data_IF_143540625222
#
_entry.id   IF_143540625222
#
_cell.length_a   1.000
_cell.length_b   1.000
_cell.length_c   1.000
_cell.angle_alpha   90.00
_cell.angle_beta   90.00
_cell.angle_gamma   90.00
#
_symmetry.space_group_name_H-M   'P 1'
#
loop_
_entity.id
_entity.type
_entity.pdbx_description
1 polymer ?
#
# COMPACT_ATOMS: atom_id res chain seq x y z
N UNK A 1 21.17 -26.29 38.96
CA UNK A 1 20.77 -24.73 38.51
C UNK A 1 21.97 -24.37 38.09
N UNK A 2 22.17 -24.88 36.92
CA UNK A 2 23.72 -24.03 36.04
C UNK A 2 22.56 -23.27 35.02
N UNK A 3 22.59 -21.50 35.17
CA UNK A 3 22.36 -21.09 34.11
C UNK A 3 23.24 -20.35 33.46
N UNK A 4 24.31 -21.29 32.60
CA UNK A 4 25.47 -20.17 32.00
C UNK A 4 24.76 -19.71 30.90
N UNK A 5 24.82 -18.08 31.22
CA UNK A 5 24.25 -17.08 30.10
C UNK A 5 25.12 -17.20 28.99
N UNK A 6 25.18 -17.83 28.07
CA UNK A 6 25.74 -17.37 26.69
C UNK A 6 25.11 -16.44 26.44
N UNK A 7 25.98 -15.70 26.43
CA UNK A 7 25.58 -14.23 25.24
C UNK A 7 26.07 -14.77 24.47
N UNK A 8 25.14 -15.11 23.49
CA UNK A 8 25.64 -15.50 21.68
C UNK A 8 25.91 -13.95 21.06
N UNK A 9 27.40 -13.78 21.32
CA UNK A 9 27.92 -12.71 20.44
C UNK A 9 27.70 -13.51 19.13
N UNK A 10 26.73 -12.69 18.20
CA UNK A 10 26.75 -13.51 16.62
C UNK A 10 28.20 -13.06 16.00
N UNK A 11 28.41 -13.76 15.43
CA UNK A 11 29.77 -13.86 14.69
C UNK A 11 29.39 -13.01 13.44
N UNK A 12 30.26 -11.83 13.60
CA UNK A 12 30.44 -10.57 12.56
C UNK A 12 30.11 -10.69 10.98
N UNK A 13 30.60 -12.14 10.78
CA UNK A 13 30.16 -12.35 9.28
C UNK A 13 28.45 -12.72 9.14
N UNK A 14 27.47 -12.82 9.99
CA UNK A 14 26.15 -13.40 9.80
C UNK A 14 25.34 -12.14 10.01
N UNK A 15 25.53 -10.77 10.27
CA UNK A 15 24.63 -9.24 10.12
C UNK A 15 24.71 -9.25 8.68
N UNK A 16 26.08 -9.44 7.35
CA UNK A 16 26.40 -9.04 6.64
C UNK A 16 25.67 -10.08 5.18
N UNK A 17 25.51 -11.52 5.40
CA UNK A 17 24.67 -12.71 5.03
C UNK A 17 23.27 -12.27 4.91
N UNK A 18 22.52 -11.59 6.19
CA UNK A 18 20.92 -11.70 6.12
C UNK A 18 20.79 -10.10 5.99
N UNK A 19 21.51 -9.17 5.94
CA UNK A 19 21.19 -7.57 6.11
C UNK A 19 21.13 -7.58 4.35
N UNK A 20 21.82 -7.60 3.29
CA UNK A 20 21.35 -7.38 1.78
C UNK A 20 20.57 -7.68 1.22
N UNK A 21 20.00 -9.27 1.51
CA UNK A 21 18.58 -10.19 1.38
C UNK A 21 17.57 -9.06 2.09
N UNK A 22 17.61 -8.51 3.05
CA UNK A 22 16.24 -8.09 4.07
C UNK A 22 15.94 -6.61 2.94
N UNK A 23 17.24 -5.81 3.05
CA UNK A 23 17.26 -4.23 2.34
C UNK A 23 16.68 -4.26 0.55
N UNK A 24 17.06 -5.73 0.44
CA UNK A 24 16.60 -5.83 -1.44
C UNK A 24 14.94 -6.52 -0.93
N UNK A 25 14.39 -7.01 -0.56
CA UNK A 25 12.99 -7.47 -0.32
C UNK A 25 12.19 -5.87 0.44
N UNK A 26 12.33 -5.14 1.16
CA UNK A 26 12.38 -3.99 1.82
C UNK A 26 11.65 -2.62 0.83
N UNK A 27 13.12 -2.70 0.00
CA UNK A 27 12.97 -1.87 -1.45
C UNK A 27 12.24 -2.22 -2.52
N UNK A 28 11.63 -3.58 -2.52
CA UNK A 28 10.83 -4.28 -3.67
C UNK A 28 9.23 -4.05 -3.07
N UNK A 29 9.01 -4.46 -1.81
CA UNK A 29 7.75 -4.11 -1.82
C UNK A 29 7.53 -2.46 -1.41
N UNK A 30 8.54 -1.70 -0.72
CA UNK A 30 8.22 0.02 -1.09
C UNK A 30 8.25 0.48 -2.34
N UNK A 31 9.14 0.18 -3.46
CA UNK A 31 8.51 0.59 -4.61
C UNK A 31 7.05 0.21 -5.39
N UNK A 32 6.94 -0.94 -5.21
CA UNK A 32 5.77 -1.71 -5.79
C UNK A 32 4.70 -1.32 -5.00
N UNK A 33 4.43 -1.29 -3.68
CA UNK A 33 3.42 -0.54 -2.82
C UNK A 33 3.31 0.55 -3.38
N UNK A 34 4.27 1.00 -3.05
CA UNK A 34 3.98 3.08 -3.41
C UNK A 34 3.65 3.31 -4.88
N UNK A 35 4.12 2.84 -5.77
CA UNK A 35 3.58 3.09 -7.35
C UNK A 35 1.88 2.32 -7.75
N UNK A 36 1.43 1.37 -7.01
CA UNK A 36 0.64 1.10 -7.05
C UNK A 36 -0.34 1.74 -6.09
N UNK A 37 -0.33 2.23 -5.07
CA UNK A 37 -0.73 2.87 -4.30
C UNK A 37 -1.02 4.43 -4.73
N UNK A 38 0.11 4.93 -5.27
CA UNK A 38 -0.12 6.29 -6.24
C UNK A 38 -1.04 6.28 -7.15
N UNK A 39 -1.01 4.90 -7.75
CA UNK A 39 -2.20 5.20 -9.33
C UNK A 39 -3.47 4.79 -8.50
N UNK A 40 -3.62 3.75 -7.65
CA UNK A 40 -5.17 3.62 -6.93
C UNK A 40 -5.88 5.12 -6.36
N UNK A 41 -4.23 5.36 -5.41
CA UNK A 41 -4.71 6.80 -4.78
C UNK A 41 -5.28 7.87 -5.90
N UNK A 42 -4.48 8.12 -6.78
CA UNK A 42 -4.68 9.06 -8.33
C UNK A 42 -6.00 8.95 -8.16
N UNK A 43 -6.67 7.91 -8.95
CA UNK A 43 -8.00 7.55 -9.29
C UNK A 43 -9.15 7.43 -8.33
N UNK A 44 -8.86 7.04 -7.22
CA UNK A 44 -9.74 7.66 -5.39
C UNK A 44 -10.04 8.86 -5.65
N UNK A 45 -8.94 9.72 -5.48
CA UNK A 45 -8.87 10.74 -5.66
C UNK A 45 -9.59 11.85 -6.77
N UNK A 46 -9.36 11.23 -7.93
CA UNK A 46 -10.21 11.96 -8.92
C UNK A 46 -11.70 11.29 -8.92
N UNK A 47 -12.17 10.54 -8.52
CA UNK A 47 -13.67 9.77 -8.31
C UNK A 47 -13.99 10.70 -6.79
N UNK A 48 -13.51 11.14 -5.74
CA UNK A 48 -13.57 11.69 -4.54
C UNK A 48 -13.61 13.40 -5.18
N UNK A 49 -12.62 13.76 -5.89
CA UNK A 49 -13.13 15.49 -6.33
C UNK A 49 -14.41 15.33 -7.13
N UNK A 50 -14.92 14.63 -7.92
CA UNK A 50 -16.32 14.90 -8.45
C UNK A 50 -17.04 15.77 -7.66
N UNK A 51 -18.35 16.27 -8.32
CA UNK A 51 -19.54 16.99 -7.89
C UNK A 51 -20.61 15.91 -8.45
N UNK A 52 -21.09 15.19 -7.01
CA UNK A 52 -21.98 14.47 -7.19
C UNK A 52 -22.44 14.23 -6.05
N UNK A 53 -23.99 14.33 -5.68
CA UNK A 53 -25.10 13.42 -4.28
C UNK A 53 -24.00 12.64 -3.79
N UNK A 54 -24.21 12.67 -2.50
CA UNK A 54 -23.22 11.31 -1.88
C UNK A 54 -21.86 11.39 -1.47
N UNK A 55 -21.21 12.09 -2.36
CA UNK A 55 -19.82 12.48 -2.07
C UNK A 55 -19.00 12.72 -0.74
N UNK A 56 -19.69 12.83 0.31
CA UNK A 56 -19.36 12.64 1.55
C UNK A 56 -19.29 11.16 2.06
N UNK A 57 -20.24 10.56 1.95
CA UNK A 57 -20.43 8.90 2.16
C UNK A 57 -19.64 8.16 1.55
N UNK A 58 -19.29 8.70 0.25
CA UNK A 58 -18.03 7.90 -0.92
C UNK A 58 -16.63 8.04 0.21
N UNK A 59 -16.39 9.58 0.24
CA UNK A 59 -14.96 9.59 0.97
C UNK A 59 -15.11 9.12 2.67
N UNK A 60 -15.99 9.00 3.34
CA UNK A 60 -16.14 8.61 4.74
C UNK A 60 -15.91 6.52 4.13
N UNK A 61 -16.69 6.06 3.29
CA UNK A 61 -16.39 5.10 2.87
C UNK A 61 -15.26 4.38 2.30
N UNK A 62 -14.44 5.13 1.52
CA UNK A 62 -13.11 4.88 0.76
C UNK A 62 -11.65 4.78 2.30
N UNK A 63 -11.94 5.86 3.52
CA UNK A 63 -11.39 6.03 4.41
C UNK A 63 -11.55 4.45 5.49
N UNK A 64 -12.14 3.88 5.70
CA UNK A 64 -12.51 3.12 6.72
C UNK A 64 -11.03 2.27 6.53
N UNK A 65 -10.56 1.10 5.50
CA UNK A 65 -9.73 0.80 5.64
C UNK A 65 -8.62 1.23 6.35
N UNK A 66 -8.36 2.34 6.43
CA UNK A 66 -7.17 3.30 6.63
C UNK A 66 -6.89 3.45 8.20
N UNK A 67 -8.23 3.23 8.33
CA UNK A 67 -9.10 3.37 9.87
C UNK A 67 -8.74 2.51 10.55
N UNK A 68 -8.40 1.54 10.01
CA UNK A 68 -8.31 0.13 10.90
C UNK A 68 -7.37 -0.09 11.32
N UNK A 69 -6.95 -0.72 12.49
CA UNK A 69 -5.51 -0.85 13.14
C UNK A 69 -4.64 -2.15 12.18
N UNK A 70 -3.60 -1.84 12.23
CA UNK A 70 -2.72 -2.56 11.40
C UNK A 70 -2.80 -4.19 12.13
N UNK A 71 -2.66 -4.54 12.70
CA UNK A 71 -2.75 -5.92 13.59
C UNK A 71 -4.27 -6.21 12.90
N UNK A 72 -4.92 -5.60 13.06
CA UNK A 72 -6.64 -5.94 12.61
C UNK A 72 -6.64 -6.37 10.99
N UNK A 73 -6.40 -5.33 10.93
CA UNK A 73 -6.12 -5.78 8.76
C UNK A 73 -5.27 -7.15 8.44
N UNK A 74 -3.93 -7.02 9.23
CA UNK A 74 -3.32 -8.28 9.18
C UNK A 74 -3.91 -9.66 9.49
N UNK A 75 -4.53 -9.69 10.33
CA UNK A 75 -5.57 -10.98 10.86
C UNK A 75 -6.24 -10.80 9.89
N UNK A 76 -7.53 -9.71 9.57
CA UNK A 76 -8.41 -10.23 8.77
C UNK A 76 -8.00 -11.14 7.18
N UNK A 77 -7.06 -10.00 6.68
CA UNK A 77 -6.14 -10.42 5.60
C UNK A 77 -6.17 -11.96 5.49
N UNK A 78 -5.14 -12.79 6.88
CA UNK A 78 -4.65 -13.80 7.18
C UNK A 78 -5.89 -14.80 6.85
N UNK A 79 -7.11 -14.21 7.70
CA UNK A 79 -8.52 -14.82 7.71
C UNK A 79 -8.98 -15.18 6.06
N UNK A 80 -9.02 -14.26 5.53
CA UNK A 80 -9.43 -14.22 4.04
C UNK A 80 -8.09 -15.21 2.96
N UNK A 81 -7.13 -15.17 2.92
CA UNK A 81 -5.78 -16.03 2.59
C UNK A 81 -5.57 -17.20 3.31
N UNK A 82 -6.77 -17.72 4.25
CA UNK A 82 -6.64 -19.27 4.49
C UNK A 82 -6.80 -20.13 3.68
N UNK A 83 -5.94 -21.52 3.48
CA UNK A 83 -6.60 -22.41 2.82
C UNK A 83 -8.26 -22.53 2.14
N UNK A 84 -8.96 -22.34 3.42
CA UNK A 84 -10.23 -22.51 3.38
C UNK A 84 -10.78 -20.73 3.47
N UNK A 85 -10.13 -20.35 3.11
CA UNK A 85 -10.27 -18.99 3.14
C UNK A 85 -11.23 -18.59 1.89
N UNK A 86 -12.01 -17.20 2.01
CA UNK A 86 -12.68 -16.85 0.81
C UNK A 86 -12.24 -16.48 -0.65
N UNK A 87 -11.36 -16.35 -0.64
CA UNK A 87 -10.10 -16.24 -1.78
C UNK A 87 -9.91 -17.30 -2.22
N UNK A 88 -9.82 -18.41 -1.78
CA UNK A 88 -9.78 -19.13 -2.39
C UNK A 88 -10.84 -20.34 -2.53
N UNK A 89 -11.74 -19.70 -2.44
CA UNK A 89 -13.12 -20.28 -2.76
C UNK A 89 -13.75 -19.73 -3.73
N UNK A 90 -13.61 -18.22 -4.18
CA UNK A 90 -13.93 -17.57 -5.04
C UNK A 90 -13.08 -17.79 -6.31
N UNK A 91 -11.50 -17.95 -5.97
CA UNK A 91 -11.47 -18.59 -7.19
C UNK A 91 -11.12 -19.86 -7.90
N UNK A 92 -12.16 -20.26 -6.85
CA UNK A 92 -12.34 -22.26 -7.25
C UNK A 92 -10.86 -22.49 -7.28
N UNK A 93 -9.80 -22.19 -6.74
CA UNK A 93 -7.92 -22.90 -6.61
C UNK A 93 -7.80 -22.81 -4.86
N UNK A 94 -6.96 -23.89 -5.00
CA UNK A 94 -6.56 -23.97 -3.75
C UNK A 94 -4.70 -23.62 -3.70
N UNK A 95 -4.68 -21.87 -3.51
CA UNK A 95 -3.50 -21.53 -3.82
C UNK A 95 -2.84 -21.27 -2.39
N UNK A 96 -1.48 -21.62 -2.02
CA UNK A 96 -0.74 -21.60 -0.75
C UNK A 96 -0.44 -20.06 -0.08
N UNK A 97 -1.73 -19.13 -0.09
CA UNK A 97 -1.02 -17.28 0.14
C UNK A 97 -0.08 -17.66 0.97
N UNK A 98 -0.03 -18.30 1.95
CA UNK A 98 0.21 -18.02 3.41
C UNK A 98 2.13 -18.79 3.27
N UNK A 99 2.25 -19.86 2.57
CA UNK A 99 3.76 -20.79 2.34
C UNK A 99 4.42 -20.81 1.13
N UNK A 100 4.03 -20.26 -0.27
CA UNK A 100 4.72 -20.35 -1.25
C UNK A 100 5.12 -18.79 -1.50
N UNK A 101 6.19 -18.61 -1.24
CA UNK A 101 6.81 -17.29 -1.28
C UNK A 101 6.51 -16.20 -2.19
N UNK A 102 6.51 -16.35 -3.48
CA UNK A 102 5.70 -15.73 -4.53
C UNK A 102 3.75 -15.22 -3.98
N UNK A 103 3.35 -15.80 -3.47
CA UNK A 103 1.91 -15.97 -3.20
C UNK A 103 1.60 -14.82 -1.74
N UNK A 104 2.92 -15.26 -0.41
CA UNK A 104 2.91 -14.47 0.03
C UNK A 104 3.34 -13.19 -0.04
N UNK A 105 3.99 -12.77 -1.16
CA UNK A 105 5.00 -11.41 -1.37
C UNK A 105 3.65 -10.64 -1.80
N UNK A 106 2.64 -11.52 -2.68
CA UNK A 106 1.92 -10.77 -3.70
C UNK A 106 0.25 -10.79 -2.20
N UNK A 107 0.13 -11.58 -1.34
CA UNK A 107 -0.79 -11.40 -0.76
C UNK A 107 -0.72 -10.41 0.12
N UNK A 108 0.61 -9.99 1.12
CA UNK A 108 1.26 -8.83 1.49
C UNK A 108 0.26 -7.48 0.88
N UNK A 109 0.91 -7.26 -0.36
CA UNK A 109 1.49 -6.42 -0.93
C UNK A 109 -0.46 -5.85 -1.78
N UNK A 110 -1.44 -6.79 -1.50
CA UNK A 110 -2.62 -6.73 -2.05
C UNK A 110 -3.42 -6.00 -0.43
N UNK A 111 -2.83 -6.58 0.62
CA UNK A 111 -3.34 -5.86 1.86
C UNK A 111 -2.84 -4.94 1.94
N UNK A 112 -1.44 -4.56 2.03
CA UNK A 112 -1.13 -3.24 2.72
C UNK A 112 -1.63 -2.30 1.37
N UNK A 113 -1.37 -2.02 -0.09
CA UNK A 113 -2.49 -1.40 -1.42
C UNK A 113 -3.92 -0.98 -0.72
N UNK A 114 -4.53 -1.99 -0.56
CA UNK A 114 -5.71 -1.88 0.18
C UNK A 114 -6.46 -0.87 1.31
N UNK A 115 -5.16 -1.39 2.44
CA UNK A 115 -4.98 -0.97 3.17
C UNK A 115 -4.51 0.93 3.38
N UNK A 116 -4.02 1.04 2.47
CA UNK A 116 -2.86 2.53 2.57
C UNK A 116 -3.57 3.47 1.37
N UNK A 117 -3.62 3.07 0.63
CA UNK A 117 -4.35 3.85 -0.86
C UNK A 117 -4.85 4.81 -0.72
N UNK A 118 -6.10 4.81 0.67
CA UNK A 118 -6.58 5.87 0.88
C UNK A 118 -6.28 6.92 1.00
N UNK A 119 -5.15 6.81 2.12
CA UNK A 119 -4.41 7.46 2.77
C UNK A 119 -4.20 8.50 1.58
N UNK A 120 -3.36 8.49 0.88
CA UNK A 120 -3.01 8.80 -0.61
C UNK A 120 -3.33 9.12 -1.57
N UNK A 121 -5.11 8.67 -1.08
CA UNK A 121 -5.89 9.16 -1.82
C UNK A 121 -6.44 10.43 -1.52
N UNK A 122 -6.30 10.82 -0.04
CA UNK A 122 -6.54 11.74 0.87
C UNK A 122 -5.60 13.25 0.39
N UNK A 123 -4.51 12.80 0.01
CA UNK A 123 -3.26 14.11 0.57
C UNK A 123 -3.35 14.20 -1.46
N UNK A 124 -3.86 13.53 -2.73
CA UNK A 124 -3.72 13.84 -3.69
C UNK A 124 -4.80 14.42 -4.16
N UNK A 125 -6.48 14.31 -2.97
CA UNK A 125 -7.90 14.53 -3.07
C UNK A 125 -7.75 16.13 -2.60
N UNK A 126 -6.43 16.35 -1.54
CA UNK A 126 -6.81 18.03 -1.24
C UNK A 126 -5.11 18.97 -2.22
N UNK A 127 -4.72 18.28 -2.97
CA UNK A 127 -3.77 19.06 -3.90
C UNK A 127 -4.32 19.19 -5.29
N UNK A 128 -5.78 18.12 -5.66
CA UNK A 128 -6.80 18.48 -6.32
C UNK A 128 -7.54 19.38 -6.04
N UNK A 129 -7.67 19.38 -4.96
CA UNK A 129 -9.03 21.19 -4.45
C UNK A 129 -8.21 22.28 -4.22
N UNK A 130 -6.64 21.84 -4.94
CA UNK A 130 -6.53 23.82 -5.23
C UNK A 130 -6.25 24.11 -6.06
N UNK A 131 -7.13 23.60 -7.01
CA UNK A 131 -7.06 24.29 -8.53
C UNK A 131 -8.00 24.58 -8.80
N UNK A 132 -7.84 26.02 -9.38
CA UNK A 132 -8.59 26.69 -9.34
C UNK A 132 -9.87 25.81 -10.43
N UNK A 133 -11.32 26.11 -10.29
CA UNK A 133 -11.98 25.49 -11.69
C UNK A 133 -11.91 26.38 -12.97
N UNK A 134 -11.61 27.37 -13.58
CA UNK A 134 -11.51 28.32 -14.17
C UNK A 134 -10.46 27.86 -15.11
N UNK A 135 -9.63 27.01 -14.82
CA UNK A 135 -7.86 26.60 -15.45
C UNK A 135 -8.94 25.41 -15.82
N UNK A 136 -10.29 24.53 -15.74
CA UNK A 136 -10.87 23.47 -16.34
C UNK A 136 -11.66 23.74 -17.15
N UNK A 137 -12.65 24.89 -16.43
CA UNK A 137 -13.27 25.73 -17.75
C UNK A 137 -12.92 26.72 -18.89
N UNK A 138 -11.29 27.03 -18.88
CA UNK A 138 -10.41 27.17 -19.88
C UNK A 138 -10.28 26.26 -20.93
N UNK A 139 -9.82 25.28 -20.33
CA UNK A 139 -9.74 23.70 -21.16
C UNK A 139 -10.94 23.61 -21.63
N UNK A 140 -11.88 23.77 -21.47
CA UNK A 140 -12.66 23.24 -22.00
C UNK A 140 -13.13 23.98 -23.49
N UNK A 141 -13.36 25.35 -22.92
CA UNK A 141 -13.40 26.33 -24.62
C UNK A 141 -11.90 26.20 -25.15
N UNK A 142 -10.79 25.50 -24.96
CA UNK A 142 -9.93 25.23 -25.63
C UNK A 142 -9.75 23.86 -26.11
N UNK A 143 -11.04 23.17 -25.93
CA UNK A 143 -11.65 22.09 -26.75
C UNK A 143 -10.85 20.88 -26.07
N UNK A 144 -10.25 21.00 -25.42
CA UNK A 144 -9.17 19.80 -24.56
C UNK A 144 -10.43 18.68 -24.51
N UNK A 145 -9.82 17.63 -24.37
CA UNK A 145 -10.02 16.29 -23.88
C UNK A 145 -10.46 15.92 -22.97
N UNK A 146 -10.68 15.32 -22.17
CA UNK A 146 -10.64 14.65 -20.88
C UNK A 146 -9.50 14.14 -20.20
N UNK A 147 -8.69 13.39 -21.22
CA UNK A 147 -6.96 12.96 -21.29
C UNK A 147 -6.68 13.91 -21.28
N UNK A 148 -6.33 14.59 -22.13
CA UNK A 148 -5.66 15.80 -22.21
C UNK A 148 -5.60 17.09 -21.24
N UNK A 149 -6.71 16.79 -20.77
CA UNK A 149 -6.75 18.18 -19.61
C UNK A 149 -5.91 17.23 -18.51
N UNK A 150 -6.49 15.86 -18.18
CA UNK A 150 -5.80 15.30 -17.04
C UNK A 150 -3.69 15.41 -17.24
N UNK A 151 -3.65 14.92 -18.53
CA UNK A 151 -1.87 15.05 -18.26
C UNK A 151 -1.77 16.21 -18.50
N UNK A 152 -1.87 17.17 -18.92
CA UNK A 152 -1.21 19.03 -19.65
C UNK A 152 -2.13 19.50 -18.57
N UNK A 153 -2.79 19.63 -17.52
CA UNK A 153 -3.44 20.32 -16.53
C UNK A 153 -3.07 20.03 -15.30
N UNK A 154 -4.09 18.51 -14.77
CA UNK A 154 -4.30 18.11 -13.81
C UNK A 154 -3.06 17.79 -12.64
N UNK A 155 -2.35 17.15 -13.66
CA UNK A 155 -1.14 16.23 -13.49
C UNK A 155 0.07 16.94 -12.95
N UNK A 156 0.20 18.28 -13.96
CA UNK A 156 2.06 18.63 -13.44
C UNK A 156 0.88 20.31 -12.40
N UNK A 157 -0.12 20.12 -12.28
CA UNK A 157 -0.55 21.08 -11.03
C UNK A 157 -0.79 20.16 -9.80
N UNK A 158 -1.11 19.08 -9.79
CA UNK A 158 -1.51 18.32 -8.32
C UNK A 158 0.34 17.52 -8.36
N UNK A 159 0.90 18.06 -9.09
CA UNK A 159 2.76 17.24 -8.73
C UNK A 159 3.55 18.08 -7.84
N UNK A 160 2.88 18.93 -7.00
CA UNK A 160 3.55 18.87 -5.52
C UNK A 160 2.71 18.36 -4.41
N UNK A 161 1.58 18.16 -4.67
CA UNK A 161 1.06 17.57 -3.92
C UNK A 161 1.28 15.71 -3.50
N UNK A 162 1.53 15.52 -4.90
CA UNK A 162 1.80 14.22 -5.06
C UNK A 162 3.08 13.94 -4.58
N UNK A 163 3.87 14.51 -4.62
CA UNK A 163 5.44 14.27 -4.19
C UNK A 163 5.38 14.15 -2.72
N UNK A 164 4.49 15.43 -2.05
CA UNK A 164 4.23 15.07 -0.91
C UNK A 164 3.79 14.16 -0.04
N UNK A 165 2.66 13.78 -1.03
CA UNK A 165 1.98 12.14 -0.41
C UNK A 165 3.01 10.78 -1.17
N UNK A 166 4.02 10.73 -1.95
CA UNK A 166 4.88 10.10 -2.27
C UNK A 166 5.90 9.52 -1.15
N UNK A 167 6.63 10.85 -0.60
CA UNK A 167 7.37 11.09 0.41
C UNK A 167 6.95 10.08 1.37
N UNK A 168 5.71 10.77 2.12
CA UNK A 168 5.11 9.90 3.38
C UNK A 168 4.89 8.74 3.37
N UNK A 169 4.30 8.17 2.16
CA UNK A 169 4.31 7.07 1.89
C UNK A 169 5.52 6.01 2.07
N UNK A 170 6.48 6.92 1.24
CA UNK A 170 7.99 5.61 0.75
C UNK A 170 8.66 5.73 2.60
N UNK A 171 8.24 6.80 3.41
CA UNK A 171 9.34 6.67 4.85
C UNK A 171 8.04 5.28 5.38
N UNK A 172 6.68 5.70 5.40
CA UNK A 172 6.08 4.72 5.64
C UNK A 172 6.10 2.93 5.31
N UNK A 173 6.37 2.84 4.14
CA UNK A 173 6.77 1.50 3.53
C UNK A 173 8.26 1.15 4.12
N UNK A 174 9.38 1.95 4.26
CA UNK A 174 10.22 1.36 4.40
C UNK A 174 10.41 0.61 5.89
N UNK A 175 9.54 1.27 6.73
CA UNK A 175 9.23 1.24 8.49
C UNK A 175 8.16 -0.68 8.60
N UNK A 176 7.53 -1.05 7.58
CA UNK A 176 6.43 -1.80 7.34
C UNK A 176 7.16 -3.28 7.92
N UNK A 177 6.54 -3.54 8.57
CA UNK A 177 7.35 -4.71 10.10
C UNK A 177 6.23 -5.28 10.14
N UNK A 178 4.76 -4.89 10.61
CA UNK A 178 3.53 -5.25 11.74
C UNK A 178 2.98 -6.28 10.88
N UNK A 179 2.42 -5.91 9.29
CA UNK A 179 2.11 -6.68 8.69
C UNK A 179 2.29 -7.38 8.05
N UNK A 180 3.01 -8.31 7.30
CA UNK A 180 3.81 -9.32 7.02
C UNK A 180 4.16 -10.18 8.02
N UNK A 181 4.82 -9.32 8.92
CA UNK A 181 4.99 -10.64 10.04
C UNK A 181 3.80 -11.20 10.86
N UNK A 182 2.75 -10.54 11.21
CA UNK A 182 1.46 -11.12 11.43
C UNK A 182 0.59 -11.72 10.17
N UNK A 183 0.84 -11.59 8.96
CA UNK A 183 0.28 -12.07 7.71
C UNK A 183 0.76 -13.36 8.02
N UNK A 184 2.32 -13.77 8.23
CA UNK A 184 3.43 -14.82 7.45
C UNK A 184 3.52 -16.02 8.40
N UNK A 185 3.47 -15.80 10.04
CA UNK A 185 4.30 -15.65 11.05
C UNK A 185 4.01 -17.18 11.60
N UNK A 186 3.05 -17.94 10.89
CA UNK A 186 2.46 -19.35 10.68
C UNK A 186 3.29 -20.43 10.66
N UNK A 187 3.97 -19.65 9.18
CA UNK A 187 5.52 -20.42 8.32
C UNK A 187 6.63 -20.62 9.20
N UNK A 188 7.18 -21.56 9.71
CA UNK A 188 8.52 -21.68 10.21
C UNK A 188 9.63 -20.94 9.58
N UNK A 189 9.33 -20.88 7.78
CA UNK A 189 10.08 -20.29 6.81
C UNK A 189 9.38 -19.12 6.86
N UNK A 190 9.49 -18.32 7.24
CA UNK A 190 9.21 -16.98 6.54
C UNK A 190 9.30 -16.38 4.83
N UNK A 191 8.68 -16.65 3.88
CA UNK A 191 9.54 -16.22 2.89
C UNK A 191 9.60 -14.52 2.36
N UNK A 192 8.83 -14.02 3.71
CA UNK A 192 9.28 -12.37 3.44
C UNK A 192 9.79 -11.92 5.16
N UNK A 193 11.17 -12.73 5.20
CA UNK A 193 12.01 -12.05 6.01
C UNK A 193 12.50 -10.82 5.73
N UNK A 194 12.13 -9.90 6.21
CA UNK A 194 11.96 -8.46 6.42
C UNK A 194 12.82 -8.26 7.61
N UNK A 195 13.36 -7.86 7.91
CA UNK A 195 14.60 -7.01 8.93
C UNK A 195 13.93 -7.25 10.18
#
# INVERSE_FOLDING_TARGET
VSGTGQISTCPPGVIATDFWPAVKITLFFTIVTVLLETILGMLMALIMNGEYRGRGLVRAAVLIPWAIPTAVTAKLWQFMFAPDGIVNSLLGANIAWTTDPFYARLAVIIADVWKTAPFMALLILAGLQMIPKDVYDAARVDGANRIQTFFRITLPLVRPALMVAVLFRTLDALRMYDLPVIMISSSSNSPTATI
#
